data_IF_509520949120
#
_entry.id   IF_509520949120
#
_cell.length_a   1.000
_cell.length_b   1.000
_cell.length_c   1.000
_cell.angle_alpha   90.00
_cell.angle_beta   90.00
_cell.angle_gamma   90.00
#
_symmetry.space_group_name_H-M   'P 1'
#
loop_
_entity.id
_entity.type
_entity.pdbx_description
1 polymer ?
#
# COMPACT_ATOMS: atom_id res chain seq x y z
N UNK A 1 19.10 -7.61 -18.84
CA UNK A 1 19.45 -8.54 -18.21
C UNK A 1 18.93 -7.23 -16.88
N UNK A 2 18.03 -7.82 -16.02
CA UNK A 2 18.17 -6.99 -14.65
C UNK A 2 19.50 -6.87 -13.82
N UNK A 3 19.59 -5.78 -13.25
CA UNK A 3 20.82 -5.51 -12.53
C UNK A 3 20.78 -6.24 -11.56
N UNK A 4 21.87 -6.52 -10.33
CA UNK A 4 22.02 -7.50 -9.62
C UNK A 4 20.83 -7.26 -8.03
N UNK A 5 20.51 -5.82 -7.81
CA UNK A 5 19.60 -5.63 -6.90
C UNK A 5 18.45 -6.02 -7.09
N UNK A 6 18.01 -5.55 -8.37
CA UNK A 6 16.22 -6.32 -8.30
C UNK A 6 15.83 -7.65 -8.79
N UNK A 7 17.36 -8.61 -9.05
CA UNK A 7 17.26 -9.98 -8.94
C UNK A 7 17.62 -10.72 -7.10
N UNK A 8 18.03 -9.49 -6.57
CA UNK A 8 18.08 -10.27 -4.93
C UNK A 8 17.17 -9.57 -4.31
N UNK A 9 16.27 -8.85 -4.47
CA UNK A 9 14.63 -8.25 -3.81
C UNK A 9 13.78 -9.49 -4.50
N UNK A 10 13.69 -9.71 -5.79
CA UNK A 10 12.92 -10.85 -6.54
C UNK A 10 13.09 -12.17 -5.78
N UNK A 11 14.67 -12.50 -5.46
CA UNK A 11 14.30 -13.95 -5.17
C UNK A 11 14.26 -13.90 -3.17
N UNK A 12 14.03 -12.99 -2.63
CA UNK A 12 13.66 -13.05 -1.08
C UNK A 12 13.16 -14.09 -1.24
N UNK A 13 13.17 -14.86 0.03
CA UNK A 13 11.98 -15.68 0.39
C UNK A 13 11.59 -15.11 1.45
N UNK A 14 12.23 -14.69 2.58
CA UNK A 14 11.56 -14.43 4.00
C UNK A 14 12.11 -12.79 4.10
N UNK A 15 11.33 -12.30 5.60
CA UNK A 15 12.06 -10.74 6.25
C UNK A 15 12.67 -10.89 5.96
N UNK A 16 13.74 -11.32 6.22
CA UNK A 16 15.11 -10.57 6.89
C UNK A 16 15.92 -10.45 5.49
N UNK A 17 16.29 -11.53 4.16
CA UNK A 17 16.84 -11.85 3.57
C UNK A 17 16.00 -10.22 2.47
N UNK A 18 14.40 -10.18 2.24
CA UNK A 18 13.81 -8.51 1.59
C UNK A 18 14.56 -7.27 2.25
N UNK A 19 14.77 -7.86 3.45
CA UNK A 19 15.12 -5.90 4.06
C UNK A 19 16.27 -6.05 4.45
N UNK A 20 17.51 -6.79 3.94
CA UNK A 20 19.20 -6.62 3.08
C UNK A 20 18.87 -6.22 1.91
N UNK A 21 17.95 -6.87 0.89
CA UNK A 21 17.82 -6.25 -0.19
C UNK A 21 17.44 -4.62 -0.32
N UNK A 22 16.67 -4.24 0.46
CA UNK A 22 16.46 -2.80 0.89
C UNK A 22 17.42 -1.97 1.23
N UNK A 23 17.75 -2.36 2.40
CA UNK A 23 19.10 -1.56 3.08
C UNK A 23 20.04 -1.72 1.99
N UNK A 24 20.16 -2.12 1.21
CA UNK A 24 21.94 -2.47 0.36
C UNK A 24 21.40 -1.26 -0.62
N UNK A 25 20.01 -1.52 -1.53
CA UNK A 25 19.52 -0.50 -2.06
C UNK A 25 20.28 1.13 -1.75
N UNK A 26 19.31 1.55 -0.86
CA UNK A 26 19.66 2.77 -0.25
C UNK A 26 20.88 3.32 0.20
N UNK A 27 22.08 1.82 0.68
CA UNK A 27 22.99 2.64 1.15
C UNK A 27 23.61 2.53 -0.16
N UNK A 28 23.68 1.80 -1.50
CA UNK A 28 24.74 2.08 -2.68
C UNK A 28 23.95 3.56 -3.15
N UNK A 29 22.40 4.10 -2.98
CA UNK A 29 22.24 5.34 -3.36
C UNK A 29 22.67 6.82 -2.32
N UNK A 30 23.01 5.84 -1.58
CA UNK A 30 23.54 6.93 -0.39
C UNK A 30 23.03 7.20 0.57
N UNK A 31 21.54 6.92 0.70
CA UNK A 31 20.87 6.84 2.22
C UNK A 31 21.30 6.26 2.97
N UNK A 32 21.22 6.94 4.61
CA UNK A 32 21.34 6.17 5.55
C UNK A 32 20.48 5.17 5.90
N UNK A 33 18.86 5.59 5.69
CA UNK A 33 18.00 4.74 6.41
C UNK A 33 16.83 4.45 5.32
N UNK A 34 16.08 3.62 5.45
CA UNK A 34 15.04 3.30 4.16
C UNK A 34 14.07 2.65 5.54
N UNK A 35 13.07 2.69 4.94
CA UNK A 35 11.82 1.49 5.62
C UNK A 35 10.75 1.43 3.92
N UNK A 36 10.71 0.21 4.07
CA UNK A 36 9.74 -0.72 3.02
C UNK A 36 8.92 -0.78 3.66
N UNK A 37 6.89 -0.89 3.48
CA UNK A 37 6.17 -0.92 3.96
C UNK A 37 5.34 -1.49 3.20
N UNK A 38 4.42 -2.35 4.09
CA UNK A 38 3.52 -3.18 3.08
C UNK A 38 2.18 -2.87 4.05
N UNK A 39 0.97 -2.18 3.19
CA UNK A 39 -0.23 -1.66 3.46
C UNK A 39 -1.27 -2.62 2.96
N UNK A 40 -2.01 -3.20 3.90
CA UNK A 40 -3.50 -4.06 3.81
C UNK A 40 -4.46 -2.95 4.80
N UNK A 41 -5.90 -2.74 3.61
CA UNK A 41 -6.78 -1.78 3.85
C UNK A 41 -7.75 -3.21 4.27
N UNK A 42 -8.36 -3.06 5.48
CA UNK A 42 -9.29 -3.93 5.85
C UNK A 42 -10.22 -3.42 6.17
N UNK A 43 -10.55 -2.11 5.72
CA UNK A 43 -11.83 -1.30 5.79
C UNK A 43 -11.72 -0.04 7.28
N UNK A 44 -12.16 -0.98 8.04
CA UNK A 44 -11.71 0.48 9.46
C UNK A 44 -10.18 0.10 10.13
N UNK A 45 -9.44 -0.96 9.50
CA UNK A 45 -8.46 -1.22 10.09
C UNK A 45 -7.68 -1.79 8.68
N UNK A 46 -6.50 -0.90 9.01
CA UNK A 46 -5.19 -1.11 8.36
C UNK A 46 -4.06 -1.78 8.83
N UNK A 47 -3.80 -3.05 8.44
CA UNK A 47 -2.45 -4.09 8.41
C UNK A 47 -1.34 -2.91 8.36
N UNK A 48 -0.18 -2.93 9.13
CA UNK A 48 0.94 -2.26 8.38
C UNK A 48 2.17 -3.42 8.87
N UNK A 49 2.74 -3.47 7.63
CA UNK A 49 4.32 -4.39 8.15
C UNK A 49 5.21 -3.54 7.63
N UNK A 50 6.35 -2.91 8.20
CA UNK A 50 7.45 -2.46 7.33
C UNK A 50 8.51 -3.50 8.02
N UNK A 51 10.05 -2.93 7.06
CA UNK A 51 11.08 -3.58 7.20
C UNK A 51 12.16 -2.24 6.47
N UNK A 52 13.44 -2.55 7.21
CA UNK A 52 14.36 -1.51 6.98
C UNK A 52 15.65 -1.53 7.99
N UNK A 53 16.12 -0.39 8.47
CA UNK A 53 17.12 0.15 9.28
C UNK A 53 16.44 1.34 9.66
N UNK A 54 15.27 1.31 10.18
CA UNK A 54 14.61 2.63 11.36
C UNK A 54 15.37 2.46 12.80
N UNK A 55 15.97 3.04 13.04
CA UNK A 55 16.00 3.45 14.50
C UNK A 55 14.91 2.76 15.38
N UNK A 56 14.33 1.66 16.37
CA UNK A 56 13.47 1.69 17.19
C UNK A 56 12.71 2.88 18.36
N UNK A 57 13.98 3.92 18.73
CA UNK A 57 13.79 4.86 19.59
C UNK A 57 12.64 5.89 18.38
N UNK A 58 13.14 6.16 17.09
CA UNK A 58 11.88 6.46 16.38
C UNK A 58 11.24 6.34 15.91
N UNK A 59 10.77 4.73 15.99
CA UNK A 59 9.35 4.23 16.08
C UNK A 59 8.21 4.70 16.76
N UNK A 60 8.27 4.85 18.15
CA UNK A 60 7.66 5.38 19.36
C UNK A 60 6.75 7.31 18.56
N UNK A 61 7.53 7.70 17.48
CA UNK A 61 7.49 8.79 17.20
C UNK A 61 6.75 8.53 16.00
N UNK A 62 6.93 7.92 14.65
CA UNK A 62 6.16 7.35 13.43
C UNK A 62 5.06 6.75 14.07
N UNK A 63 4.67 6.08 15.28
CA UNK A 63 3.32 5.64 15.85
C UNK A 63 2.47 6.76 16.31
N UNK A 64 2.78 7.85 16.45
CA UNK A 64 1.55 8.67 16.51
C UNK A 64 0.80 9.09 15.81
N UNK A 65 -0.62 8.22 15.70
CA UNK A 65 -1.76 8.62 14.74
C UNK A 65 -1.63 10.32 14.31
N UNK A 66 -1.62 11.21 14.92
CA UNK A 66 -2.01 12.68 15.04
C UNK A 66 -1.12 13.21 14.23
N UNK A 67 0.73 12.60 14.50
CA UNK A 67 1.56 13.24 13.96
C UNK A 67 1.79 12.83 12.41
N UNK A 68 1.13 11.63 12.02
CA UNK A 68 1.17 10.54 10.70
C UNK A 68 -0.05 11.24 10.00
N UNK A 69 -1.06 11.82 10.54
CA UNK A 69 -2.16 12.87 9.90
C UNK A 69 -1.34 14.32 9.50
N UNK A 70 -0.73 14.53 10.03
CA UNK A 70 -0.15 15.97 9.86
C UNK A 70 1.34 15.77 8.95
N UNK A 71 1.84 14.85 8.96
CA UNK A 71 2.70 14.64 8.18
C UNK A 71 2.68 14.47 6.41
N UNK A 72 3.07 15.76 5.74
CA UNK A 72 3.31 15.88 4.50
C UNK A 72 3.35 15.35 3.56
N UNK A 73 4.62 14.40 3.99
CA UNK A 73 5.24 13.07 3.23
C UNK A 73 3.80 12.14 3.09
N UNK A 74 3.59 11.82 4.28
CA UNK A 74 2.46 10.36 4.30
C UNK A 74 1.06 11.23 3.50
N UNK A 75 0.70 12.52 3.93
CA UNK A 75 -0.64 13.49 3.11
C UNK A 75 -0.60 12.84 1.76
N UNK A 76 0.83 13.37 1.27
CA UNK A 76 1.64 13.22 -0.37
C UNK A 76 1.07 11.28 -0.87
N UNK A 77 1.71 10.88 0.02
CA UNK A 77 1.81 9.44 -0.04
C UNK A 77 0.64 8.26 -0.16
N UNK A 78 -0.19 9.19 0.84
CA UNK A 78 -2.20 8.85 0.50
C UNK A 78 -2.65 8.81 -0.71
N UNK A 79 -2.31 9.83 -1.36
CA UNK A 79 -3.23 10.23 -2.85
C UNK A 79 -2.41 10.22 -3.89
N UNK A 80 -1.13 10.01 -3.70
CA UNK A 80 -0.35 9.85 -5.18
C UNK A 80 0.98 9.37 -5.10
N UNK A 81 0.97 8.53 -6.05
CA UNK A 81 2.61 7.33 -7.10
C UNK A 81 3.49 8.21 -7.11
N UNK A 82 3.11 9.41 -7.37
CA UNK A 82 4.77 10.43 -7.63
C UNK A 82 5.65 10.69 -6.42
N UNK A 83 6.55 10.40 -6.55
CA UNK A 83 7.45 10.35 -5.24
C UNK A 83 7.96 11.60 -5.44
N UNK A 84 7.69 11.99 -3.97
CA UNK A 84 8.14 13.45 -3.28
C UNK A 84 9.47 13.42 -2.58
N UNK A 85 10.20 14.38 -2.96
CA UNK A 85 11.47 14.74 -2.74
C UNK A 85 11.20 15.66 -1.32
N UNK A 86 11.69 15.35 -0.63
CA UNK A 86 11.47 15.96 1.03
C UNK A 86 12.38 16.50 1.71
N UNK A 87 12.24 18.23 2.35
CA UNK A 87 13.21 18.21 3.36
C UNK A 87 12.40 19.41 4.60
N UNK A 88 13.25 20.15 4.86
CA UNK A 88 12.85 21.68 6.41
C UNK A 88 11.85 22.01 5.49
N UNK A 89 12.04 22.14 4.11
CA UNK A 89 10.83 24.05 3.30
C UNK A 89 9.08 22.49 3.11
N UNK A 90 9.58 21.28 3.34
CA UNK A 90 8.09 20.80 3.07
C UNK A 90 7.05 20.58 4.24
N UNK A 91 8.25 20.27 4.80
CA UNK A 91 7.37 20.18 6.76
C UNK A 91 7.19 21.74 7.39
N UNK A 92 8.15 22.73 6.52
CA UNK A 92 7.04 24.25 6.87
C UNK A 92 5.91 24.69 6.27
N UNK A 93 6.44 24.72 4.96
CA UNK A 93 5.55 24.88 4.23
C UNK A 93 4.07 23.80 4.58
N UNK A 94 3.83 22.88 5.04
CA UNK A 94 2.89 21.81 5.23
C UNK A 94 2.20 22.11 6.73
N UNK A 95 3.21 23.33 7.58
CA UNK A 95 2.67 23.59 8.89
C UNK A 95 3.25 22.47 10.00
N UNK A 96 4.03 22.12 9.73
CA UNK A 96 4.05 20.78 10.69
C UNK A 96 6.13 20.39 10.87
N UNK A 97 6.61 22.07 10.80
CA UNK A 97 7.79 22.40 11.25
C UNK A 97 8.20 21.90 12.57
N UNK A 98 7.60 21.21 13.67
CA UNK A 98 7.43 20.60 14.81
C UNK A 98 8.33 18.98 14.36
N UNK A 99 7.15 18.69 13.23
CA UNK A 99 7.76 17.19 13.06
C UNK A 99 9.06 16.73 12.41
N UNK A 100 9.34 17.74 11.67
CA UNK A 100 10.57 17.57 11.14
C UNK A 100 11.68 17.85 12.27
N UNK A 101 11.43 18.83 13.36
CA UNK A 101 12.67 19.00 14.08
C UNK A 101 12.41 17.92 15.05
N UNK A 102 11.70 17.01 15.18
CA UNK A 102 11.66 15.70 15.79
C UNK A 102 12.70 14.52 14.74
N UNK A 103 12.18 14.17 13.68
CA UNK A 103 12.84 13.42 12.59
C UNK A 103 14.38 13.52 12.81
N UNK A 104 14.86 15.33 12.57
CA UNK A 104 15.65 15.16 12.32
C UNK A 104 16.99 15.57 13.43
N UNK A 105 16.33 15.15 14.65
CA UNK A 105 17.28 14.97 15.82
C UNK A 105 17.98 13.20 15.54
N UNK A 106 16.93 12.58 14.94
CA UNK A 106 17.34 11.47 14.53
C UNK A 106 18.46 10.77 12.90
N UNK A 107 18.40 12.48 12.12
CA UNK A 107 19.11 12.33 11.34
C UNK A 107 18.24 11.97 10.07
N UNK A 108 16.84 12.00 10.07
CA UNK A 108 16.10 12.15 8.52
C UNK A 108 15.85 13.78 8.87
N UNK A 109 16.76 14.30 8.23
CA UNK A 109 16.86 15.74 7.40
C UNK A 109 16.01 16.09 6.13
N UNK A 110 16.49 15.04 5.33
CA UNK A 110 15.91 15.09 3.55
C UNK A 110 15.57 13.94 2.99
N UNK A 111 14.75 13.37 2.16
CA UNK A 111 14.79 12.28 1.77
C UNK A 111 13.87 11.88 0.06
N UNK A 112 13.50 10.72 0.18
CA UNK A 112 12.89 10.63 -1.13
C UNK A 112 11.64 9.78 -0.46
N UNK A 113 10.19 9.96 -1.17
CA UNK A 113 9.63 8.67 -0.63
C UNK A 113 8.78 8.33 -1.64
N UNK A 114 7.93 7.33 -1.92
CA UNK A 114 6.97 6.40 -2.83
C UNK A 114 5.88 5.60 -2.55
N UNK A 115 4.72 5.84 -2.93
CA UNK A 115 3.87 4.81 -2.61
C UNK A 115 3.06 4.39 -3.80
N UNK A 116 2.97 2.97 -3.52
CA UNK A 116 2.33 2.51 -4.82
C UNK A 116 1.07 1.56 -4.62
N UNK A 117 -0.06 2.07 -5.25
CA UNK A 117 -1.62 1.55 -4.68
C UNK A 117 -1.86 0.39 -6.04
N UNK A 118 -2.46 -0.41 -4.93
CA UNK A 118 -2.14 -1.92 -5.94
C UNK A 118 -3.63 -2.14 -5.61
N UNK A 119 -4.74 -2.76 -6.45
CA UNK A 119 -5.86 -3.73 -6.28
C UNK A 119 -5.65 -4.10 -4.97
N UNK A 120 -7.14 -4.07 -4.46
CA UNK A 120 -7.64 -5.07 -3.30
C UNK A 120 -7.00 -4.12 -1.77
N UNK A 121 -6.85 -2.86 -2.09
CA UNK A 121 -6.58 -2.05 -1.01
C UNK A 121 -5.22 -1.97 -0.80
N UNK A 122 -4.50 -2.46 -1.35
CA UNK A 122 -2.95 -2.60 -1.19
C UNK A 122 -2.03 -1.72 -1.38
N UNK A 123 -1.02 -1.67 -0.52
CA UNK A 123 0.04 -0.05 -0.92
C UNK A 123 1.22 -0.97 -0.56
N UNK A 124 1.91 -0.53 -1.25
CA UNK A 124 3.42 -0.52 -1.14
C UNK A 124 4.26 0.66 -1.07
N UNK A 125 4.70 1.14 0.00
CA UNK A 125 5.53 2.30 0.63
C UNK A 125 6.77 2.35 0.77
N UNK A 126 7.61 2.69 0.00
CA UNK A 126 9.54 3.12 0.26
C UNK A 126 9.99 4.28 0.78
N UNK A 127 10.52 4.43 1.35
CA UNK A 127 11.07 5.33 2.01
C UNK A 127 12.37 5.40 1.98
N UNK A 128 13.39 6.90 1.67
CA UNK A 128 14.83 6.63 2.11
C UNK A 128 15.18 7.90 2.83
N UNK A 129 15.81 8.18 3.42
CA UNK A 129 16.26 9.02 4.17
C UNK A 129 17.53 9.54 4.74
N UNK A 130 18.16 10.61 5.14
CA UNK A 130 19.15 11.01 4.95
C UNK A 130 19.75 12.17 5.63
N UNK A 131 21.08 12.83 6.10
CA UNK A 131 21.38 13.78 7.23
C UNK A 131 21.65 14.94 6.25
N UNK A 132 22.10 14.57 5.53
CA UNK A 132 22.62 15.37 4.43
C UNK A 132 21.36 15.72 3.16
N UNK A 133 21.34 17.44 2.28
CA UNK A 133 20.88 17.70 1.50
C UNK A 133 20.69 16.30 0.23
N UNK A 134 19.50 16.69 -0.26
CA UNK A 134 19.68 15.74 -1.47
C UNK A 134 20.61 16.21 -2.26
N UNK A 135 21.09 15.66 -3.86
CA UNK A 135 21.91 16.21 -4.84
C UNK A 135 21.51 17.52 -5.57
N UNK A 136 22.02 18.46 -5.22
CA UNK A 136 21.95 19.45 -6.64
C UNK A 136 21.81 19.29 -7.70
N UNK A 137 22.47 18.41 -8.24
CA UNK A 137 22.61 17.84 -9.22
C UNK A 137 21.26 17.58 -10.20
N UNK A 138 20.46 18.31 -10.87
CA UNK A 138 19.33 17.28 -11.49
C UNK A 138 19.12 16.02 -11.99
N UNK A 139 20.47 15.66 -13.10
CA UNK A 139 20.35 14.38 -13.74
C UNK A 139 20.58 13.38 -12.54
N UNK A 140 21.60 13.66 -11.64
CA UNK A 140 21.63 12.73 -10.56
C UNK A 140 20.58 12.38 -9.90
N UNK A 141 19.67 13.36 -9.42
CA UNK A 141 18.75 13.10 -8.82
C UNK A 141 17.48 12.24 -9.20
N UNK A 142 17.22 12.80 -10.69
CA UNK A 142 16.56 12.27 -11.61
C UNK A 142 16.55 10.36 -11.72
N UNK A 143 18.12 10.03 -11.89
CA UNK A 143 18.98 8.90 -11.83
C UNK A 143 18.19 7.66 -10.36
N UNK A 144 18.62 8.92 -9.68
CA UNK A 144 18.17 8.46 -8.18
C UNK A 144 16.56 7.69 -8.08
N UNK A 145 15.90 9.00 -8.47
CA UNK A 145 14.68 8.38 -8.16
C UNK A 145 14.26 7.82 -9.03
N UNK A 146 14.73 7.79 -10.40
CA UNK A 146 14.16 6.78 -11.26
C UNK A 146 14.29 5.13 -10.76
N UNK A 147 15.45 5.09 -10.30
CA UNK A 147 16.14 3.81 -9.98
C UNK A 147 15.41 3.13 -8.49
N UNK A 148 14.98 4.32 -7.66
CA UNK A 148 14.00 3.62 -6.32
C UNK A 148 12.62 3.76 -6.68
N UNK A 149 11.91 3.87 -8.02
CA UNK A 149 10.73 4.09 -8.58
C UNK A 149 11.03 2.49 -9.27
N UNK A 150 11.65 2.24 -10.35
CA UNK A 150 12.03 1.08 -10.68
C UNK A 150 12.29 -0.35 -9.77
N UNK A 151 12.83 -0.09 -8.44
CA UNK A 151 13.06 -0.73 -7.48
C UNK A 151 11.57 -1.77 -6.65
N UNK A 152 10.90 -0.04 -6.11
CA UNK A 152 10.14 -0.35 -5.80
C UNK A 152 9.11 -1.05 -6.01
N UNK A 153 9.22 -0.80 -8.24
CA UNK A 153 8.17 -1.73 -8.85
C UNK A 153 8.43 -3.33 -8.53
N UNK A 154 10.13 -3.36 -8.56
CA UNK A 154 9.71 -5.23 -8.76
C UNK A 154 9.68 -5.75 -6.64
N UNK A 155 10.21 -4.61 -5.91
CA UNK A 155 9.96 -5.19 -4.47
C UNK A 155 8.88 -5.23 -3.88
N UNK A 156 7.31 -5.06 -4.08
CA UNK A 156 5.97 -4.58 -4.07
C UNK A 156 5.68 -6.28 -4.01
N UNK A 157 5.91 -7.24 -4.91
CA UNK A 157 5.57 -8.28 -4.93
C UNK A 157 5.78 -9.15 -4.00
N UNK A 158 7.78 -9.13 -3.42
CA UNK A 158 8.12 -9.69 -2.91
C UNK A 158 7.67 -9.31 -1.06
N UNK A 159 7.73 -8.20 -1.25
CA UNK A 159 7.14 -7.45 0.22
C UNK A 159 5.73 -7.96 0.41
N UNK A 160 4.83 -8.40 -0.28
CA UNK A 160 3.40 -8.87 -0.05
C UNK A 160 3.51 -10.25 0.45
N UNK A 161 4.46 -11.07 -0.46
CA UNK A 161 4.55 -12.24 -0.09
C UNK A 161 5.38 -12.97 1.36
N UNK A 162 6.23 -11.40 1.90
CA UNK A 162 7.31 -12.14 2.78
C UNK A 162 6.75 -11.74 4.03
N UNK A 163 6.12 -10.27 3.64
CA UNK A 163 5.93 -9.47 5.42
C UNK A 163 4.44 -9.70 5.48
N UNK A 164 3.43 -9.93 4.12
CA UNK A 164 1.73 -10.11 5.07
C UNK A 164 1.87 -11.76 5.49
N UNK A 165 1.25 -11.98 6.28
CA UNK A 165 1.33 -13.72 6.07
C UNK A 165 0.06 -14.29 5.50
N UNK A 166 0.42 -15.14 4.90
CA UNK A 166 -0.81 -16.16 3.88
C UNK A 166 -2.22 -16.73 5.21
N UNK A 167 -1.62 -16.57 5.83
CA UNK A 167 -3.09 -16.60 7.44
C UNK A 167 -3.84 -15.66 7.13
N UNK A 168 -3.53 -14.14 6.59
CA UNK A 168 -4.37 -13.21 6.53
C UNK A 168 -4.68 -13.15 5.25
N UNK A 169 -4.60 -13.48 4.30
CA UNK A 169 -5.08 -13.72 3.23
C UNK A 169 -6.86 -13.99 3.63
N UNK A 170 -7.53 -13.51 3.87
CA UNK A 170 -9.74 -13.91 3.60
C UNK A 170 -9.05 -15.11 3.06
N UNK A 171 -9.59 -16.17 3.17
CA UNK A 171 -9.48 -17.33 2.21
C UNK A 171 -10.88 -16.67 0.98
N UNK A 172 -10.17 -16.68 0.01
CA UNK A 172 -11.04 -16.30 -0.93
C UNK A 172 -12.17 -16.17 -1.41
N UNK A 173 -12.82 -15.59 -0.66
CA UNK A 173 -14.41 -15.73 -0.68
C UNK A 173 -15.16 -17.15 -2.12
N UNK A 174 -15.06 -18.21 -2.37
CA UNK A 174 -15.38 -18.73 -3.57
C UNK A 174 -16.74 -18.23 -3.90
N UNK A 175 -16.82 -17.15 -4.42
CA UNK A 175 -18.23 -16.99 -4.91
C UNK A 175 -18.66 -17.54 -6.72
N UNK A 176 -19.45 -17.99 -6.29
CA UNK A 176 -20.13 -18.92 -7.93
C UNK A 176 -20.01 -17.78 -8.88
N UNK A 177 -20.01 -18.08 -10.10
CA UNK A 177 -19.80 -17.16 -11.25
C UNK A 177 -22.03 -16.48 -11.19
N UNK A 178 -22.39 -17.10 -10.90
CA UNK A 178 -23.86 -16.74 -10.46
C UNK A 178 -23.58 -15.71 -9.65
N UNK A 179 -23.58 -15.30 -8.21
CA UNK A 179 -23.28 -14.53 -7.30
C UNK A 179 -22.18 -13.78 -7.55
N UNK A 180 -21.20 -13.21 -8.61
CA UNK A 180 -20.53 -12.71 -9.02
C UNK A 180 -21.91 -11.35 -10.01
N UNK A 181 -22.08 -12.20 -11.12
CA UNK A 181 -23.20 -11.39 -11.60
C UNK A 181 -23.95 -10.86 -11.10
N UNK A 182 -25.17 -11.12 -9.94
CA UNK A 182 -25.97 -10.65 -8.90
C UNK A 182 -25.08 -9.45 -8.34
N UNK A 183 -24.16 -9.70 -7.87
CA UNK A 183 -23.26 -8.71 -7.29
C UNK A 183 -23.12 -6.99 -8.75
N UNK A 184 -22.33 -8.03 -9.84
CA UNK A 184 -22.62 -6.71 -10.34
C UNK A 184 -23.43 -6.07 -10.91
N UNK A 185 -24.83 -6.65 -11.10
CA UNK A 185 -25.65 -5.83 -11.45
C UNK A 185 -26.22 -5.06 -10.09
N UNK A 186 -26.28 -5.70 -8.70
CA UNK A 186 -26.57 -5.10 -7.98
C UNK A 186 -25.74 -3.27 -7.76
N UNK A 187 -24.46 -4.14 -8.21
CA UNK A 187 -23.53 -2.41 -7.97
C UNK A 187 -24.21 -1.43 -9.12
N UNK A 188 -24.47 -2.04 -10.39
CA UNK A 188 -25.34 -1.18 -11.31
C UNK A 188 -26.32 -0.54 -10.76
N UNK A 189 -26.76 -0.87 -9.78
CA UNK A 189 -28.17 -0.44 -8.72
C UNK A 189 -29.48 -0.60 -9.07
N UNK A 190 -29.50 -1.87 -9.77
CA UNK A 190 -30.34 -2.94 -10.30
C UNK A 190 -31.22 -3.45 -9.27
N UNK A 191 -32.58 -3.42 -9.33
CA UNK A 191 -33.63 -4.43 -8.21
C UNK A 191 -33.21 -6.02 -8.37
N UNK A 192 -33.62 -6.43 -7.50
CA UNK A 192 -33.38 -8.55 -7.37
C UNK A 192 -34.21 -8.55 -8.77
N UNK A 193 -35.09 -8.03 -9.41
CA UNK A 193 -36.38 -8.10 -9.85
C UNK A 193 -35.63 -7.84 -11.46
N UNK A 194 -35.37 -6.32 -11.99
CA UNK A 194 -34.48 -6.27 -12.79
C UNK A 194 -33.18 -7.47 -13.10
N UNK A 195 -32.48 -7.66 -12.23
CA UNK A 195 -31.44 -8.98 -12.26
C UNK A 195 -31.96 -10.22 -12.57
N UNK A 196 -33.16 -10.15 -11.98
CA UNK A 196 -33.99 -11.48 -12.39
C UNK A 196 -34.29 -11.62 -13.81
N UNK A 197 -34.83 -10.66 -14.85
CA UNK A 197 -34.76 -10.41 -15.66
C UNK A 197 -33.65 -10.36 -16.37
N UNK A 198 -32.66 -9.60 -16.06
CA UNK A 198 -31.25 -9.90 -17.18
C UNK A 198 -30.56 -10.83 -17.21
N UNK A 199 -30.74 -11.99 -15.84
CA UNK A 199 -30.09 -13.61 -15.86
C UNK A 199 -30.90 -14.47 -16.45
N UNK A 200 -32.47 -14.01 -16.60
CA UNK A 200 -33.17 -15.21 -16.97
C UNK A 200 -33.51 -15.67 -15.81
N UNK A 201 -33.80 -15.56 -14.70
CA UNK A 201 -33.83 -16.47 -13.14
C UNK A 201 -35.10 -15.53 -12.46
N UNK A 202 -35.57 -15.81 -12.06
CA UNK A 202 -36.67 -15.92 -10.53
C UNK A 202 -35.92 -14.24 -9.83
N UNK A 203 -37.13 -13.34 -9.31
CA UNK A 203 -36.49 -12.34 -8.59
C UNK A 203 -35.80 -13.09 -7.30
N UNK A 204 -36.70 -14.12 -6.89
CA UNK A 204 -36.67 -15.13 -5.64
C UNK A 204 -35.11 -16.04 -5.66
N UNK A 205 -35.00 -15.99 -6.98
CA UNK A 205 -33.14 -16.59 -7.08
C UNK A 205 -32.42 -15.54 -6.92
N UNK A 206 -32.37 -15.09 -7.39
CA UNK A 206 -31.23 -13.38 -7.91
C UNK A 206 -31.25 -13.15 -6.30
N UNK A 207 -32.43 -12.88 -5.60
CA UNK A 207 -31.96 -12.79 -3.85
C UNK A 207 -31.28 -13.55 -3.10
N UNK A 208 -31.95 -14.86 -3.30
CA UNK A 208 -30.73 -16.03 -2.98
C UNK A 208 -29.58 -15.72 -3.28
N UNK A 209 -29.19 -15.58 -4.73
CA UNK A 209 -28.00 -15.77 -5.02
C UNK A 209 -26.85 -14.26 -4.22
N UNK A 210 -27.86 -12.71 -4.15
CA UNK A 210 -27.36 -11.98 -3.50
C UNK A 210 -27.15 -12.57 -1.90
N UNK A 211 -28.32 -12.92 -1.44
CA UNK A 211 -27.64 -13.45 0.30
C UNK A 211 -26.47 -14.22 0.22
N UNK A 212 -26.12 -15.52 -0.62
CA UNK A 212 -25.42 -16.46 -0.81
C UNK A 212 -24.06 -15.42 -0.06
N UNK A 213 -23.55 -14.64 -1.67
CA UNK A 213 -22.64 -13.94 -2.03
C UNK A 213 -22.25 -12.78 -0.62
N UNK A 214 -23.31 -12.36 0.04
CA UNK A 214 -23.19 -11.47 1.18
C UNK A 214 -22.81 -12.30 2.18
N UNK A 215 -23.47 -13.71 2.82
CA UNK A 215 -22.77 -14.77 3.17
C UNK A 215 -21.44 -14.83 4.06
N UNK A 216 -20.99 -15.42 2.42
CA UNK A 216 -19.50 -15.82 2.04
C UNK A 216 -18.86 -14.68 2.16
N UNK A 217 -18.97 -13.26 1.50
CA UNK A 217 -18.48 -12.26 2.08
C UNK A 217 -18.62 -11.45 3.75
N UNK A 218 -18.67 -12.51 4.54
CA UNK A 218 -19.75 -12.01 6.26
C UNK A 218 -19.57 -10.61 6.06
N UNK A 219 -20.74 -10.33 5.16
CA UNK A 219 -21.45 -8.91 4.96
C UNK A 219 -23.19 -9.36 5.81
N UNK A 220 -23.54 -8.47 6.35
CA UNK A 220 -24.89 -8.33 6.92
C UNK A 220 -26.11 -7.65 5.75
N UNK A 221 -25.37 -6.87 5.30
CA UNK A 221 -26.50 -6.38 4.29
C UNK A 221 -25.72 -6.19 2.52
N UNK A 222 -26.38 -5.99 1.48
CA UNK A 222 -26.19 -6.34 -0.15
C UNK A 222 -24.83 -5.09 -0.64
N UNK A 223 -25.00 -4.10 0.68
CA UNK A 223 -24.17 -2.68 -0.17
C UNK A 223 -22.71 -3.13 0.77
N UNK A 224 -22.72 -3.41 1.70
CA UNK A 224 -21.79 -4.37 2.42
C UNK A 224 -21.05 -5.53 1.13
N UNK A 225 -22.20 -6.03 0.89
CA UNK A 225 -21.15 -7.01 0.11
C UNK A 225 -20.54 -6.48 -0.96
N UNK A 226 -21.49 -5.75 -1.87
CA UNK A 226 -20.79 -5.19 -3.09
C UNK A 226 -19.46 -4.21 -2.67
N UNK A 227 -19.38 -3.60 -1.68
CA UNK A 227 -18.28 -2.51 -1.32
C UNK A 227 -17.02 -3.83 -1.20
N UNK A 228 -17.51 -4.80 -0.37
CA UNK A 228 -16.35 -6.05 -0.26
C UNK A 228 -16.00 -6.42 -1.24
N UNK A 229 -16.64 -6.81 -2.44
CA UNK A 229 -15.97 -7.58 -3.26
C UNK A 229 -15.18 -6.53 -4.29
N UNK A 230 -15.80 -5.17 -4.30
CA UNK A 230 -15.29 -4.19 -5.12
C UNK A 230 -13.66 -4.39 -4.39
N UNK A 231 -13.32 -4.43 -3.31
CA UNK A 231 -12.32 -3.91 -2.23
C UNK A 231 -11.56 -5.21 -2.74
N UNK A 232 -11.80 -6.51 -2.60
CA UNK A 232 -11.27 -7.67 -2.91
C UNK A 232 -10.83 -8.13 -4.27
N UNK A 233 -11.49 -6.97 -5.56
CA UNK A 233 -11.51 -7.04 -6.96
C UNK A 233 -11.99 -8.67 -7.47
N UNK A 234 -13.38 -8.71 -6.80
CA UNK A 234 -14.17 -9.62 -7.19
C UNK A 234 -14.81 -9.69 -8.42
N UNK A 235 -15.25 -8.14 -8.30
CA UNK A 235 -16.34 -7.51 -9.10
C UNK A 235 -15.48 -6.25 -9.63
N UNK A 236 -16.08 -5.52 -10.63
CA UNK A 236 -14.98 -4.37 -11.63
C UNK A 236 -16.62 -3.44 -11.80
#
# INVERSE_FOLDING_TARGET
MLQSEFRSVLAATDRESFRDSVVRVADQLGFRTVSALAVVDRGKDSEFVSVGNIPEAFSDIYDDPQGRRRDPVMQHLRQRSVPILWNQGTYVNGAAADLWEQQAAFGFRAGIAMALHLPEGRHFVLGVDRDQPLPGDEDELTRIVAHLQLFAVHAQDTAFRVLVSRQHRPEDPRLTPRELEVLRWTMEGKTAWEVGTILGISERTAVMHLSNAAHKLDCTTKHQAVVKALRLGLID
#
